data_IF_592806674722
#
_entry.id   IF_592806674722
#
_cell.length_a   1.000
_cell.length_b   1.000
_cell.length_c   1.000
_cell.angle_alpha   90.00
_cell.angle_beta   90.00
_cell.angle_gamma   90.00
#
_symmetry.space_group_name_H-M   'P 1'
#
loop_
_entity.id
_entity.type
_entity.pdbx_description
1 polymer ?
#
# COMPACT_ATOMS: atom_id res chain seq x y z
N UNK A 1 -66.09 21.08 28.53
CA UNK A 1 -64.83 21.20 28.73
C UNK A 1 -64.11 22.33 27.94
N UNK A 2 -63.98 23.51 28.23
CA UNK A 2 -63.25 24.47 27.50
C UNK A 2 -62.27 24.55 28.44
N UNK A 3 -60.97 24.83 27.51
CA UNK A 3 -59.69 25.07 28.24
C UNK A 3 -59.65 26.22 27.60
N UNK A 4 -59.45 27.21 28.87
CA UNK A 4 -58.88 28.92 28.46
C UNK A 4 -57.53 28.78 27.90
N UNK A 5 -57.38 30.10 27.21
CA UNK A 5 -55.61 29.80 26.49
C UNK A 5 -55.17 31.45 27.44
N UNK A 6 -54.40 30.83 27.73
CA UNK A 6 -53.57 32.04 28.67
C UNK A 6 -52.86 32.62 28.01
N UNK A 7 -52.61 33.78 26.71
CA UNK A 7 -51.73 34.79 26.26
C UNK A 7 -50.66 35.87 27.09
N UNK A 8 -49.59 35.05 27.22
CA UNK A 8 -48.79 35.71 28.06
C UNK A 8 -47.75 36.99 26.92
N UNK A 9 -47.91 38.12 27.75
CA UNK A 9 -47.23 39.23 26.84
C UNK A 9 -45.66 38.84 27.42
N UNK A 10 -44.82 38.55 26.27
CA UNK A 10 -43.35 38.41 26.43
C UNK A 10 -42.88 39.97 26.27
N UNK A 11 -42.44 40.21 27.26
CA UNK A 11 -41.86 41.94 26.54
C UNK A 11 -40.23 42.06 26.00
N UNK A 12 -40.10 42.60 24.57
CA UNK A 12 -39.21 42.59 23.84
C UNK A 12 -37.87 43.26 25.14
N UNK A 13 -36.83 42.13 24.66
CA UNK A 13 -35.74 42.80 24.90
C UNK A 13 -35.03 43.64 24.16
N UNK A 14 -34.70 45.16 24.73
CA UNK A 14 -33.48 45.87 23.52
C UNK A 14 -32.39 45.27 23.57
N UNK A 15 -31.84 45.29 22.87
CA UNK A 15 -30.87 45.05 22.46
C UNK A 15 -29.52 46.45 22.42
N UNK A 16 -28.84 46.41 23.61
CA UNK A 16 -27.49 47.24 23.76
C UNK A 16 -26.48 46.80 23.45
N UNK A 17 -26.22 46.76 21.61
CA UNK A 17 -25.60 47.26 21.00
C UNK A 17 -24.18 47.45 21.79
N UNK A 18 -23.45 46.89 23.38
CA UNK A 18 -22.33 47.15 23.63
C UNK A 18 -21.42 46.79 22.32
N UNK A 19 -20.51 48.45 21.89
CA UNK A 19 -19.56 48.33 20.80
C UNK A 19 -18.37 48.52 22.29
N UNK A 20 -17.74 47.18 22.13
CA UNK A 20 -16.65 47.19 22.57
C UNK A 20 -15.59 47.57 21.56
N UNK A 21 -14.95 48.94 21.95
CA UNK A 21 -13.64 49.16 21.40
C UNK A 21 -12.06 48.32 21.94
N UNK A 22 -12.41 47.24 21.51
CA UNK A 22 -11.20 46.47 22.06
C UNK A 22 -10.14 46.62 20.76
N UNK A 23 -8.88 47.84 21.22
CA UNK A 23 -7.69 47.61 20.44
C UNK A 23 -7.33 46.97 19.87
N UNK A 24 -6.26 47.28 19.02
CA UNK A 24 -6.15 46.58 17.25
C UNK A 24 -4.73 45.62 18.16
N UNK A 25 -4.95 44.38 18.78
CA UNK A 25 -3.63 43.52 18.63
C UNK A 25 -3.83 42.88 17.12
N UNK A 26 -2.72 42.97 16.47
CA UNK A 26 -2.37 42.57 15.31
C UNK A 26 -2.28 40.94 15.82
N UNK A 27 -3.31 40.29 15.76
CA UNK A 27 -3.23 38.97 15.45
C UNK A 27 -2.65 38.14 14.49
N UNK A 28 -1.81 37.15 14.64
CA UNK A 28 -0.78 36.54 13.84
C UNK A 28 -1.73 35.31 12.89
N UNK A 29 -1.57 35.18 11.92
CA UNK A 29 -2.58 34.25 10.92
C UNK A 29 -2.66 32.86 11.71
N UNK A 30 -3.31 32.41 11.48
CA UNK A 30 -3.90 30.79 12.00
C UNK A 30 -2.47 30.34 11.60
N UNK A 31 -1.99 29.33 11.94
CA UNK A 31 -0.94 28.51 11.32
C UNK A 31 -1.78 27.77 10.09
N UNK A 32 -2.50 27.34 10.03
CA UNK A 32 -3.33 26.39 8.69
C UNK A 32 -4.35 27.49 7.90
N UNK A 33 -3.73 28.86 7.87
CA UNK A 33 -4.39 29.73 7.24
C UNK A 33 -4.19 29.29 5.35
N UNK A 34 -5.73 29.07 4.72
CA UNK A 34 -5.48 28.47 3.59
C UNK A 34 -6.84 29.62 3.05
N UNK A 35 -6.40 30.68 2.51
CA UNK A 35 -7.13 31.78 2.05
C UNK A 35 -8.84 31.19 1.23
N UNK A 36 -10.03 31.44 1.49
CA UNK A 36 -11.75 30.54 0.96
C UNK A 36 -11.30 28.86 1.62
N UNK A 37 -10.77 28.68 2.47
CA UNK A 37 -11.03 26.85 2.42
C UNK A 37 -10.87 27.07 4.25
N UNK A 38 -9.59 27.25 4.80
CA UNK A 38 -9.49 26.98 6.23
C UNK A 38 -8.59 28.43 6.60
N UNK A 39 -9.19 28.56 8.48
CA UNK A 39 -8.41 29.30 9.14
C UNK A 39 -8.65 31.14 9.07
N UNK A 40 -8.90 31.49 10.10
CA UNK A 40 -9.09 32.95 10.58
C UNK A 40 -7.49 33.77 9.63
N UNK A 41 -8.30 34.69 7.99
CA UNK A 41 -6.77 35.57 7.66
C UNK A 41 -6.20 36.75 8.49
N UNK A 42 -5.21 37.03 8.25
CA UNK A 42 -4.45 37.40 8.94
C UNK A 42 -5.14 39.19 9.81
N UNK A 43 -5.47 38.92 11.09
CA UNK A 43 -5.87 40.58 11.20
C UNK A 43 -6.91 40.67 10.82
N UNK A 44 -7.81 39.58 10.87
CA UNK A 44 -9.08 39.31 11.65
C UNK A 44 -9.24 38.66 12.73
N UNK A 45 -10.18 39.01 13.79
CA UNK A 45 -9.51 38.25 15.30
C UNK A 45 -10.80 37.33 15.52
N UNK A 46 -10.03 35.93 15.68
CA UNK A 46 -11.35 34.86 15.98
C UNK A 46 -11.84 35.17 17.38
N UNK A 47 -13.34 34.88 17.32
CA UNK A 47 -14.56 35.37 17.66
C UNK A 47 -13.88 34.99 19.59
N UNK A 48 -14.63 35.80 20.51
CA UNK A 48 -13.60 35.31 21.97
C UNK A 48 -13.94 34.29 22.06
N UNK A 49 -13.18 33.10 23.00
CA UNK A 49 -13.51 31.70 23.47
C UNK A 49 -13.75 30.92 22.70
N UNK A 50 -13.40 31.13 21.49
CA UNK A 50 -12.85 29.85 20.42
C UNK A 50 -11.12 29.75 20.09
N UNK A 51 -10.44 28.94 19.39
CA UNK A 51 -9.51 29.16 19.19
C UNK A 51 -9.14 29.86 17.98
N UNK A 52 -7.99 30.17 17.46
CA UNK A 52 -7.35 30.65 15.75
C UNK A 52 -7.08 29.34 15.30
N UNK A 53 -6.41 28.18 15.67
CA UNK A 53 -6.47 27.05 14.69
C UNK A 53 -7.32 25.97 15.49
N UNK A 54 -7.98 24.91 14.77
CA UNK A 54 -8.42 23.92 14.74
C UNK A 54 -7.44 23.29 15.71
N UNK A 55 -8.13 22.58 17.15
CA UNK A 55 -7.14 21.58 18.25
C UNK A 55 -6.74 20.22 17.14
N UNK A 56 -5.55 19.75 17.70
CA UNK A 56 -4.84 19.04 16.96
C UNK A 56 -5.72 17.41 17.19
N UNK A 57 -5.65 16.59 16.57
CA UNK A 57 -6.78 15.47 16.77
C UNK A 57 -6.06 14.77 17.65
N UNK A 58 -6.93 14.28 18.93
CA UNK A 58 -6.31 13.21 19.84
C UNK A 58 -5.38 12.57 19.27
N UNK A 59 -4.07 12.00 20.21
CA UNK A 59 -3.28 10.97 19.59
C UNK A 59 -4.22 9.73 19.69
N UNK A 60 -3.31 8.96 19.03
CA UNK A 60 -4.46 7.55 18.82
C UNK A 60 -4.01 6.76 20.34
N UNK A 61 -4.79 6.21 20.91
CA UNK A 61 -4.71 4.87 22.07
C UNK A 61 -3.79 4.19 21.96
N UNK A 62 -2.98 4.04 22.06
CA UNK A 62 -1.97 2.90 22.42
C UNK A 62 -2.19 1.61 23.44
N UNK A 63 -1.24 0.50 23.38
CA UNK A 63 -1.55 -0.18 24.27
C UNK A 63 -0.30 0.35 25.32
N UNK A 64 0.02 1.78 25.75
CA UNK A 64 0.78 2.30 26.88
C UNK A 64 -0.08 2.97 27.45
N UNK A 65 -1.34 3.48 26.75
CA UNK A 65 -2.12 4.12 27.59
C UNK A 65 -3.34 3.65 28.20
N UNK A 66 -3.42 2.54 28.07
CA UNK A 66 -4.27 1.50 28.45
C UNK A 66 -3.68 1.74 30.32
N UNK A 67 -5.03 1.17 30.97
CA UNK A 67 -5.12 1.66 32.51
C UNK A 67 -4.64 -0.32 32.91
N UNK A 68 -3.88 0.04 33.47
CA UNK A 68 -3.35 -1.56 34.54
C UNK A 68 -4.23 -2.42 35.10
N UNK A 69 -3.97 -3.39 34.65
CA UNK A 69 -5.29 -3.79 36.12
C UNK A 69 -5.45 -3.63 37.53
N UNK A 70 -6.49 -3.01 37.51
CA UNK A 70 -6.40 -2.18 39.36
C UNK A 70 -5.89 -3.46 40.37
N UNK A 71 -4.74 -3.75 41.06
CA UNK A 71 -4.73 -4.30 42.73
C UNK A 71 -5.43 -4.36 43.21
N UNK A 72 -6.31 -3.70 43.38
CA UNK A 72 -7.54 -4.13 44.38
C UNK A 72 -8.75 -5.09 43.30
N UNK A 73 -8.44 -5.92 42.29
CA UNK A 73 -9.65 -6.96 41.48
C UNK A 73 -8.11 -8.19 41.94
N UNK A 74 -6.90 -8.08 42.27
CA UNK A 74 -6.49 -9.51 43.12
C UNK A 74 -7.55 -10.15 44.08
N UNK A 75 -8.28 -11.08 43.93
CA UNK A 75 -8.96 -11.77 44.55
C UNK A 75 -7.61 -12.59 45.88
N UNK A 76 -8.76 -12.59 46.65
CA UNK A 76 -7.74 -13.09 48.06
C UNK A 76 -8.09 -14.81 47.63
N UNK A 77 -7.26 -15.32 48.09
CA UNK A 77 -7.43 -17.00 47.31
C UNK A 77 -9.32 -17.70 48.23
N UNK A 78 -9.82 -17.01 49.03
CA UNK A 78 -10.95 -17.08 49.78
C UNK A 78 -12.39 -17.06 48.86
N UNK A 79 -11.92 -15.73 48.02
CA UNK A 79 -12.89 -15.01 47.52
C UNK A 79 -14.67 -16.09 46.77
N UNK A 80 -15.53 -15.27 46.60
CA UNK A 80 -17.18 -15.80 45.96
C UNK A 80 -16.82 -16.57 44.65
N UNK A 81 -17.59 -17.72 44.69
CA UNK A 81 -17.25 -17.72 43.65
C UNK A 81 -17.62 -16.95 42.36
N UNK A 82 -18.90 -16.16 42.64
CA UNK A 82 -19.31 -15.11 41.76
C UNK A 82 -18.16 -13.78 41.60
N UNK A 83 -17.62 -12.99 42.85
CA UNK A 83 -16.01 -12.65 42.33
C UNK A 83 -15.18 -13.59 41.47
N UNK A 84 -14.24 -14.59 41.17
CA UNK A 84 -13.64 -15.69 40.75
C UNK A 84 -14.25 -15.13 39.35
N UNK A 85 -15.30 -15.39 38.96
CA UNK A 85 -15.71 -15.16 37.44
C UNK A 85 -16.04 -13.72 36.85
N UNK A 86 -16.20 -12.62 37.86
CA UNK A 86 -16.18 -11.58 37.65
C UNK A 86 -14.50 -10.95 37.20
N UNK A 87 -13.68 -11.17 37.91
CA UNK A 87 -12.25 -11.36 37.78
C UNK A 87 -11.67 -11.92 36.59
N UNK A 88 -12.51 -13.22 36.13
CA UNK A 88 -12.11 -14.22 34.80
C UNK A 88 -12.36 -13.20 33.78
N UNK A 89 -13.50 -12.66 33.91
CA UNK A 89 -14.06 -11.68 32.62
C UNK A 89 -13.31 -10.26 32.62
N UNK A 90 -13.06 -9.66 33.55
CA UNK A 90 -12.15 -8.41 33.66
C UNK A 90 -10.70 -8.61 32.53
N UNK A 91 -10.63 -9.95 33.44
CA UNK A 91 -8.94 -10.15 32.84
C UNK A 91 -8.99 -10.47 31.26
N UNK A 92 -10.02 -11.34 31.20
CA UNK A 92 -10.25 -11.25 29.36
C UNK A 92 -10.38 -10.37 28.84
N UNK A 93 -11.74 -9.41 29.04
CA UNK A 93 -11.60 -7.82 28.33
C UNK A 93 -10.14 -7.25 28.71
N UNK A 94 -9.28 -7.15 29.76
CA UNK A 94 -7.77 -6.57 29.23
C UNK A 94 -7.19 -7.02 28.32
N UNK A 95 -7.32 -8.38 27.95
CA UNK A 95 -6.12 -9.37 27.27
C UNK A 95 -7.26 -8.50 25.83
N UNK A 96 -8.27 -8.82 25.79
CA UNK A 96 -8.31 -8.66 24.41
C UNK A 96 -8.47 -7.12 24.25
N UNK A 97 -8.59 -6.53 24.80
CA UNK A 97 -8.44 -4.91 24.65
C UNK A 97 -6.90 -4.88 24.20
N UNK A 98 -5.74 -5.24 24.82
CA UNK A 98 -4.60 -5.31 24.68
C UNK A 98 -4.04 -6.03 23.28
N UNK A 99 -4.76 -7.10 23.09
CA UNK A 99 -4.45 -7.56 21.81
C UNK A 99 -5.15 -6.70 20.40
N UNK A 100 -5.91 -6.07 20.90
CA UNK A 100 -6.81 -5.29 19.67
C UNK A 100 -6.14 -4.18 19.40
N UNK A 101 -5.11 -3.19 20.34
CA UNK A 101 -4.56 -2.14 20.31
C UNK A 101 -3.19 -2.45 19.50
N UNK A 102 -2.65 -3.79 20.27
CA UNK A 102 -1.18 -4.51 18.96
C UNK A 102 -1.51 -4.57 18.23
N UNK A 103 -3.04 -5.09 17.58
CA UNK A 103 -3.06 -5.43 16.59
C UNK A 103 -3.46 -3.97 15.27
N UNK A 104 -3.90 -3.12 16.28
CA UNK A 104 -4.24 -1.48 15.25
C UNK A 104 -3.10 -1.16 15.54
N UNK A 105 -1.70 -0.91 16.19
CA UNK A 105 -0.58 -0.23 16.65
C UNK A 105 0.41 -1.16 15.01
N UNK A 106 0.57 -2.28 15.00
CA UNK A 106 0.98 -3.29 14.08
C UNK A 106 0.42 -2.56 12.65
N UNK A 107 -0.86 -2.43 12.62
CA UNK A 107 -1.78 -2.38 10.83
C UNK A 107 -1.27 -1.10 10.97
N UNK A 108 -1.26 0.35 11.93
CA UNK A 108 -0.71 1.66 11.42
C UNK A 108 0.56 2.01 10.93
N UNK A 109 1.63 1.01 11.76
CA UNK A 109 3.22 0.76 11.46
C UNK A 109 3.62 0.35 10.14
N UNK A 110 2.69 -1.18 9.22
CA UNK A 110 2.67 -1.20 8.50
C UNK A 110 2.50 -0.25 7.21
N UNK A 111 0.99 0.17 7.24
CA UNK A 111 0.38 1.18 6.51
C UNK A 111 1.44 2.53 6.74
N UNK A 112 2.00 2.84 7.59
CA UNK A 112 3.16 3.94 7.50
C UNK A 112 4.35 3.56 6.48
N UNK A 113 4.87 2.29 6.98
CA UNK A 113 5.90 1.45 6.07
C UNK A 113 5.76 1.10 4.62
N UNK A 114 4.54 1.10 3.94
CA UNK A 114 4.14 1.24 2.76
C UNK A 114 3.94 2.01 2.19
N UNK A 115 3.37 3.62 3.10
CA UNK A 115 3.07 4.79 2.44
C UNK A 115 4.38 5.28 2.00
N UNK A 116 5.60 5.43 3.22
CA UNK A 116 7.01 5.98 3.02
C UNK A 116 7.97 5.34 1.81
N UNK A 117 7.53 3.88 1.87
CA UNK A 117 8.47 3.10 0.76
C UNK A 117 7.60 3.81 -0.48
N UNK A 118 6.39 4.16 -0.95
CA UNK A 118 5.62 4.37 -2.30
C UNK A 118 6.18 5.64 -2.22
N UNK A 119 6.40 6.46 -1.65
CA UNK A 119 6.76 8.15 -1.72
C UNK A 119 8.02 8.06 -2.10
N UNK A 120 9.03 7.06 -1.06
CA UNK A 120 10.21 6.69 -2.01
C UNK A 120 10.38 6.89 -3.09
N UNK A 121 9.69 5.38 -3.71
CA UNK A 121 9.18 5.31 -5.42
C UNK A 121 8.85 5.86 -6.13
N UNK A 122 8.04 6.78 -5.75
CA UNK A 122 7.69 7.57 -6.86
C UNK A 122 8.43 9.23 -7.18
N UNK A 123 9.27 9.59 -5.25
CA UNK A 123 10.52 10.62 -5.63
C UNK A 123 11.95 9.82 -6.53
N UNK A 124 12.50 8.89 -6.52
CA UNK A 124 12.94 7.79 -7.37
C UNK A 124 12.62 7.93 -8.77
N UNK A 125 10.94 7.76 -9.40
CA UNK A 125 11.07 7.99 -10.37
C UNK A 125 11.10 9.18 -10.70
N UNK A 126 10.53 10.15 -10.37
CA UNK A 126 10.43 11.40 -10.77
C UNK A 126 11.71 11.95 -11.13
N UNK A 127 12.63 11.49 -9.66
CA UNK A 127 14.20 11.78 -9.78
C UNK A 127 15.04 11.45 -11.35
N UNK A 128 14.31 10.33 -11.31
CA UNK A 128 15.22 9.47 -12.88
C UNK A 128 14.71 10.15 -13.87
N UNK A 129 12.55 10.55 -14.47
CA UNK A 129 12.80 11.49 -15.26
C UNK A 129 13.03 12.80 -15.15
N UNK A 130 13.34 13.76 -14.08
CA UNK A 130 14.41 14.59 -14.25
C UNK A 130 15.24 14.64 -15.08
N UNK A 131 16.00 13.30 -14.65
CA UNK A 131 17.45 13.40 -15.49
C UNK A 131 17.46 13.15 -16.85
N UNK A 132 16.45 12.07 -16.84
CA UNK A 132 16.06 11.86 -18.26
C UNK A 132 15.63 13.00 -19.28
N UNK A 133 14.98 14.22 -18.72
CA UNK A 133 14.05 15.16 -19.48
C UNK A 133 15.58 16.39 -19.98
N UNK A 134 16.17 16.61 -18.46
CA UNK A 134 17.68 17.22 -18.80
C UNK A 134 18.35 16.93 -19.63
N UNK A 135 18.44 15.23 -19.98
CA UNK A 135 19.30 14.82 -20.79
C UNK A 135 18.60 15.15 -22.45
N UNK A 136 17.59 15.35 -22.79
CA UNK A 136 16.55 15.33 -23.80
C UNK A 136 16.73 16.82 -24.32
N UNK A 137 16.75 17.76 -23.15
CA UNK A 137 17.16 19.21 -23.55
C UNK A 137 18.71 19.67 -23.73
N UNK A 138 19.21 19.11 -22.95
CA UNK A 138 21.01 19.26 -23.47
C UNK A 138 21.17 19.15 -24.90
N UNK A 139 20.41 17.66 -25.40
CA UNK A 139 21.20 17.27 -26.46
C UNK A 139 19.65 18.17 -27.77
N UNK A 140 18.80 18.65 -27.18
CA UNK A 140 17.97 19.74 -27.90
C UNK A 140 18.63 21.04 -28.28
N UNK A 141 19.64 21.33 -27.08
CA UNK A 141 20.24 22.43 -27.19
C UNK A 141 21.62 22.87 -28.32
N UNK A 142 21.83 21.03 -28.24
CA UNK A 142 22.96 20.78 -28.77
C UNK A 142 22.79 20.69 -30.45
N UNK A 143 21.50 20.66 -30.82
CA UNK A 143 21.03 20.75 -32.15
C UNK A 143 20.57 22.20 -32.37
N UNK A 144 20.21 23.40 -31.41
CA UNK A 144 20.33 24.97 -31.88
C UNK A 144 21.45 25.54 -32.78
N UNK A 145 21.00 26.21 -33.74
CA UNK A 145 22.61 26.89 -34.25
C UNK A 145 23.19 27.78 -33.85
N UNK A 146 22.52 28.24 -32.28
CA UNK A 146 23.78 29.13 -31.19
C UNK A 146 23.42 28.14 -30.20
N UNK A 147 24.13 26.96 -30.25
CA UNK A 147 24.75 25.84 -29.29
C UNK A 147 26.03 26.78 -28.61
N UNK A 148 25.07 26.58 -27.05
CA UNK A 148 26.85 27.72 -26.36
C UNK A 148 27.34 26.28 -25.26
N UNK A 149 28.81 26.18 -25.31
CA UNK A 149 29.24 25.69 -24.06
C UNK A 149 29.03 25.77 -23.21
N UNK A 150 29.49 24.95 -21.54
CA UNK A 150 29.53 25.05 -20.38
C UNK A 150 29.70 26.16 -19.49
N UNK A 151 31.01 27.06 -20.52
CA UNK A 151 32.07 28.28 -19.93
C UNK A 151 30.93 29.86 -21.06
N UNK A 152 29.60 29.41 -21.82
CA UNK A 152 29.08 30.17 -22.27
C UNK A 152 29.84 30.72 -23.75
N UNK A 153 30.69 29.90 -24.53
CA UNK A 153 31.71 29.86 -26.08
C UNK A 153 30.46 29.21 -26.83
N UNK A 154 29.91 30.15 -28.05
CA UNK A 154 29.27 29.81 -29.09
C UNK A 154 30.39 28.35 -29.42
N UNK A 155 29.54 27.08 -29.97
CA UNK A 155 30.34 25.93 -30.43
C UNK A 155 30.98 25.95 -31.76
N UNK A 156 31.62 25.91 -32.10
CA UNK A 156 32.09 25.64 -33.45
C UNK A 156 31.56 24.73 -34.46
N UNK A 157 30.93 24.25 -35.58
CA UNK A 157 30.65 23.56 -36.12
C UNK A 157 31.10 21.80 -36.42
N UNK A 158 32.52 21.70 -36.38
CA UNK A 158 33.21 20.97 -36.00
C UNK A 158 33.21 20.47 -34.45
N UNK A 159 33.38 21.16 -33.50
CA UNK A 159 33.42 20.50 -32.02
C UNK A 159 31.88 19.88 -31.65
N UNK A 160 30.79 20.47 -32.44
CA UNK A 160 29.46 20.53 -32.10
C UNK A 160 29.23 18.99 -32.67
N UNK A 161 29.64 18.75 -34.15
CA UNK A 161 29.34 17.53 -34.55
C UNK A 161 30.06 16.58 -33.99
N UNK A 162 31.36 16.51 -33.42
CA UNK A 162 31.84 15.79 -32.71
C UNK A 162 31.16 15.11 -30.86
N UNK A 163 30.39 16.27 -30.56
CA UNK A 163 29.70 15.98 -29.11
C UNK A 163 28.52 15.54 -29.74
N UNK A 164 27.88 15.50 -31.01
CA UNK A 164 26.66 14.79 -31.61
C UNK A 164 26.71 13.39 -31.57
N UNK A 165 27.92 12.96 -32.43
CA UNK A 165 27.90 11.83 -32.72
C UNK A 165 28.49 11.02 -31.33
N UNK A 166 29.44 12.07 -30.36
CA UNK A 166 29.83 11.06 -28.94
C UNK A 166 27.97 10.53 -28.19
N UNK A 167 27.11 11.50 -28.66
CA UNK A 167 25.54 11.58 -27.60
C UNK A 167 25.06 10.17 -28.86
N UNK A 168 25.28 10.20 -29.84
CA UNK A 168 24.68 9.10 -30.81
C UNK A 168 25.60 7.67 -30.60
N UNK A 169 26.71 7.50 -30.53
CA UNK A 169 27.66 6.39 -29.80
C UNK A 169 26.63 6.16 -28.69
N UNK A 170 26.66 6.47 -27.35
CA UNK A 170 26.08 6.32 -26.58
C UNK A 170 24.76 5.63 -26.41
N UNK A 171 24.37 6.42 -26.39
CA UNK A 171 22.57 6.22 -27.22
C UNK A 171 22.80 4.43 -27.60
N UNK A 172 23.49 4.63 -28.83
CA UNK A 172 23.27 2.98 -29.48
C UNK A 172 23.76 2.13 -28.87
N UNK A 173 24.98 2.06 -27.77
CA UNK A 173 25.49 1.19 -26.46
C UNK A 173 24.44 1.22 -25.78
N UNK A 174 23.85 2.26 -25.34
CA UNK A 174 22.59 2.28 -24.44
C UNK A 174 21.23 1.37 -24.87
N UNK A 175 21.22 1.44 -26.34
CA UNK A 175 19.99 0.39 -26.47
C UNK A 175 20.62 -1.01 -26.83
N UNK A 176 21.79 -1.02 -27.04
CA UNK A 176 22.34 -2.69 -27.60
C UNK A 176 22.01 -3.11 -25.79
N UNK A 177 23.10 -2.65 -24.77
CA UNK A 177 22.58 -2.98 -23.34
C UNK A 177 20.97 -2.99 -23.14
N UNK A 178 20.19 -2.73 -23.17
CA UNK A 178 18.96 -2.52 -23.22
C UNK A 178 18.13 -3.43 -23.60
N UNK A 179 18.89 -3.80 -24.99
CA UNK A 179 17.94 -5.00 -25.87
C UNK A 179 18.67 -6.18 -25.21
N UNK A 180 19.67 -6.79 -24.54
CA UNK A 180 20.63 -7.52 -24.62
C UNK A 180 19.85 -8.16 -23.18
N UNK A 181 19.99 -6.90 -22.32
CA UNK A 181 19.13 -7.62 -20.84
C UNK A 181 17.25 -7.34 -21.19
N UNK A 182 16.92 -7.43 -22.14
CA UNK A 182 15.12 -7.49 -22.41
C UNK A 182 15.44 -9.08 -22.78
N UNK A 183 16.48 -9.38 -23.82
CA UNK A 183 16.31 -10.54 -24.04
C UNK A 183 16.62 -11.59 -23.49
N UNK A 184 17.81 -11.27 -22.44
CA UNK A 184 18.26 -12.46 -20.80
C UNK A 184 16.58 -12.36 -20.27
N UNK A 185 16.22 -11.21 -19.98
CA UNK A 185 14.92 -11.55 -19.54
C UNK A 185 13.63 -13.02 -19.96
N UNK A 186 13.69 -12.19 -21.01
CA UNK A 186 12.62 -13.29 -21.87
C UNK A 186 12.96 -14.73 -22.17
N UNK A 187 14.50 -14.72 -22.25
CA UNK A 187 15.21 -16.39 -22.04
C UNK A 187 14.76 -16.61 -20.82
N UNK A 188 14.69 -15.95 -19.32
CA UNK A 188 14.86 -16.86 -18.20
C UNK A 188 13.12 -16.83 -18.21
N UNK A 189 12.08 -16.07 -18.81
CA UNK A 189 10.76 -16.47 -18.55
C UNK A 189 10.61 -17.67 -19.66
N UNK A 190 11.07 -18.10 -20.85
CA UNK A 190 10.96 -19.40 -21.65
C UNK A 190 11.71 -20.37 -20.72
N UNK A 191 12.98 -20.09 -19.70
CA UNK A 191 13.57 -21.60 -18.87
C UNK A 191 12.91 -21.62 -18.01
N UNK A 192 11.48 -20.81 -17.21
CA UNK A 192 10.91 -20.74 -16.38
C UNK A 192 9.88 -21.53 -16.83
N UNK A 193 9.38 -21.29 -18.01
CA UNK A 193 8.06 -22.10 -18.42
C UNK A 193 8.11 -23.29 -18.98
N UNK A 194 9.30 -23.64 -19.43
CA UNK A 194 10.21 -24.96 -19.78
C UNK A 194 10.26 -25.71 -18.48
N UNK A 195 10.57 -24.96 -17.36
CA UNK A 195 11.17 -25.67 -15.89
C UNK A 195 9.34 -26.29 -15.39
N UNK A 196 8.58 -25.53 -15.96
CA UNK A 196 6.78 -25.80 -15.19
C UNK A 196 6.54 -26.40 -16.47
N UNK A 197 6.88 -26.88 -17.62
CA UNK A 197 6.42 -27.91 -18.37
C UNK A 197 7.06 -28.99 -18.63
N UNK A 198 8.05 -29.54 -17.88
CA UNK A 198 8.80 -30.20 -17.39
C UNK A 198 8.28 -30.92 -16.07
N UNK A 199 8.00 -30.27 -14.72
CA UNK A 199 7.15 -30.56 -13.92
C UNK A 199 5.87 -31.25 -14.49
N UNK A 200 5.08 -30.14 -15.31
CA UNK A 200 3.69 -30.93 -15.62
C UNK A 200 4.02 -32.03 -16.58
N UNK A 201 5.08 -32.15 -17.13
CA UNK A 201 5.20 -33.46 -17.99
C UNK A 201 4.74 -35.04 -17.24
N UNK A 202 5.17 -35.15 -16.30
CA UNK A 202 4.01 -36.12 -15.54
C UNK A 202 2.92 -36.33 -15.73
N UNK A 203 2.08 -35.36 -15.76
CA UNK A 203 0.57 -35.17 -15.61
C UNK A 203 0.05 -35.78 -17.51
N UNK A 204 1.29 -35.79 -18.43
CA UNK A 204 0.76 -36.10 -19.91
C UNK A 204 0.17 -37.37 -20.30
N UNK A 205 -0.56 -37.19 -20.71
CA UNK A 205 -1.39 -38.65 -21.27
C UNK A 205 -0.61 -39.31 -22.55
N UNK A 206 0.14 -40.48 -21.98
CA UNK A 206 0.67 -41.68 -23.44
C UNK A 206 -0.10 -42.59 -23.87
N UNK A 207 0.29 -42.81 -24.63
CA UNK A 207 -0.58 -43.98 -24.89
C UNK A 207 -0.94 -45.60 -23.74
N UNK A 208 0.74 -45.56 -23.17
CA UNK A 208 0.80 -46.60 -21.82
C UNK A 208 0.02 -45.95 -20.42
N UNK A 209 -0.01 -44.95 -20.23
CA UNK A 209 -0.80 -44.38 -19.21
C UNK A 209 -2.12 -43.94 -19.19
N UNK A 210 -2.70 -44.25 -20.48
CA UNK A 210 -3.78 -43.63 -21.22
C UNK A 210 -4.98 -44.31 -20.57
N UNK A 211 -5.10 -45.86 -20.22
CA UNK A 211 -6.28 -46.72 -19.66
C UNK A 211 -6.05 -46.47 -17.85
N UNK A 212 -4.61 -46.02 -17.49
CA UNK A 212 -4.83 -46.16 -15.91
C UNK A 212 -5.14 -44.65 -15.54
N UNK A 213 -5.07 -42.94 -16.12
CA UNK A 213 -6.03 -42.32 -15.90
C UNK A 213 -6.93 -41.94 -15.78
N UNK A 214 -7.47 -42.77 -17.58
CA UNK A 214 -9.33 -43.03 -17.33
C UNK A 214 -9.84 -43.42 -16.23
N UNK A 215 -9.01 -45.05 -15.68
CA UNK A 215 -9.51 -45.85 -14.40
C UNK A 215 -9.68 -44.51 -13.54
N UNK A 216 -8.47 -43.59 -12.81
CA UNK A 216 -8.34 -42.66 -11.91
C UNK A 216 -9.37 -41.90 -11.93
N UNK A 217 -9.61 -41.42 -13.15
CA UNK A 217 -10.58 -40.40 -13.77
C UNK A 217 -12.03 -41.01 -12.96
N UNK A 218 -12.49 -41.83 -13.62
CA UNK A 218 -13.69 -42.72 -13.10
C UNK A 218 -13.54 -43.21 -11.72
N UNK A 219 -12.20 -43.87 -10.91
CA UNK A 219 -12.84 -44.15 -9.71
C UNK A 219 -12.84 -42.78 -9.13
N UNK A 220 -12.23 -41.76 -8.77
CA UNK A 220 -11.97 -40.15 -8.37
C UNK A 220 -13.07 -39.72 -8.55
N UNK A 221 -13.07 -38.87 -10.17
CA UNK A 221 -13.87 -37.88 -10.47
C UNK A 221 -15.61 -38.50 -10.54
N UNK A 222 -15.97 -40.08 -10.33
CA UNK A 222 -17.41 -39.94 -10.37
C UNK A 222 -17.92 -40.34 -8.65
N UNK A 223 -17.18 -40.40 -7.82
CA UNK A 223 -17.03 -40.67 -6.16
C UNK A 223 -17.53 -39.56 -5.65
N UNK A 224 -16.98 -38.20 -6.25
CA UNK A 224 -17.40 -36.94 -5.63
C UNK A 224 -18.75 -36.77 -6.40
N UNK A 225 -20.00 -36.38 -5.87
CA UNK A 225 -21.06 -35.55 -6.88
C UNK A 225 -20.57 -34.67 -7.55
N UNK A 226 -19.50 -34.08 -7.77
CA UNK A 226 -18.96 -32.79 -8.56
C UNK A 226 -19.88 -32.88 -9.84
N UNK A 227 -20.67 -32.34 -10.02
CA UNK A 227 -20.89 -31.94 -11.52
C UNK A 227 -20.23 -30.64 -11.40
N UNK A 228 -18.85 -30.75 -12.67
CA UNK A 228 -18.27 -29.60 -13.34
C UNK A 228 -18.87 -28.69 -13.17
N UNK A 229 -18.48 -27.62 -11.93
CA UNK A 229 -19.43 -26.40 -11.44
C UNK A 229 -18.08 -25.48 -12.37
N UNK A 230 -18.52 -25.21 -13.47
CA UNK A 230 -17.52 -24.13 -14.26
C UNK A 230 -18.45 -22.76 -13.36
N UNK A 231 -17.06 -22.39 -12.80
CA UNK A 231 -17.12 -21.27 -11.40
C UNK A 231 -17.81 -20.58 -12.42
N UNK A 232 -19.22 -19.90 -12.57
CA UNK A 232 -19.26 -18.79 -12.72
C UNK A 232 -18.80 -17.38 -12.42
N UNK A 233 -18.85 -16.21 -13.44
CA UNK A 233 -18.28 -15.10 -12.97
C UNK A 233 -19.26 -14.39 -11.59
N UNK A 234 -20.56 -14.80 -11.93
CA UNK A 234 -21.59 -14.33 -10.66
C UNK A 234 -20.97 -15.12 -9.37
N UNK A 235 -20.50 -16.37 -9.63
CA UNK A 235 -20.20 -16.74 -8.33
C UNK A 235 -18.81 -16.45 -7.55
N UNK A 236 -17.65 -15.86 -8.53
CA UNK A 236 -16.49 -15.20 -8.24
C UNK A 236 -16.71 -14.18 -8.02
N UNK A 237 -18.15 -13.38 -8.40
CA UNK A 237 -17.88 -11.99 -7.80
C UNK A 237 -18.79 -12.36 -6.41
N UNK A 238 -19.77 -13.34 -6.14
CA UNK A 238 -19.75 -13.65 -4.61
C UNK A 238 -19.30 -13.83 -4.30
N UNK A 239 -18.23 -14.92 -4.27
CA UNK A 239 -17.10 -15.14 -3.42
C UNK A 239 -15.88 -13.94 -2.90
N UNK A 240 -15.97 -13.28 -4.02
CA UNK A 240 -15.62 -11.78 -3.48
C UNK A 240 -16.22 -10.49 -2.62
N UNK A 241 -17.26 -10.84 -2.91
CA UNK A 241 -18.02 -9.95 -2.27
C UNK A 241 -18.55 -10.55 -0.80
N UNK A 242 -18.79 -11.32 -0.74
CA UNK A 242 -19.33 -12.43 0.59
C UNK A 242 -17.91 -12.83 1.78
N UNK A 243 -17.01 -13.17 1.64
CA UNK A 243 -15.37 -13.54 1.34
C UNK A 243 -14.45 -12.11 1.72
N UNK A 244 -15.11 -10.97 1.55
CA UNK A 244 -14.74 -9.69 1.67
C UNK A 244 -13.16 -9.52 0.85
N UNK A 245 -13.05 -10.57 -0.55
CA UNK A 245 -11.67 -10.93 -1.23
C UNK A 245 -10.65 -11.69 -0.41
N UNK A 246 -11.11 -11.88 1.10
CA UNK A 246 -10.09 -13.11 1.82
C UNK A 246 -10.34 -13.92 0.92
N UNK A 247 -8.93 -14.27 0.90
CA UNK A 247 -8.50 -15.52 0.09
C UNK A 247 -7.94 -16.60 1.01
N UNK A 248 -9.03 -18.23 0.78
CA UNK A 248 -9.01 -19.10 1.75
C UNK A 248 -7.52 -19.65 1.68
N UNK A 249 -7.60 -20.32 3.20
CA UNK A 249 -6.20 -21.01 3.79
C UNK A 249 -5.31 -21.68 2.46
N UNK A 250 -6.03 -22.47 1.79
CA UNK A 250 -5.42 -23.28 0.76
C UNK A 250 -5.15 -22.41 -0.12
N UNK A 251 -5.62 -21.56 -0.61
CA UNK A 251 -5.20 -20.48 -1.97
C UNK A 251 -3.80 -19.54 -1.05
N UNK A 252 -4.44 -19.41 0.18
CA UNK A 252 -3.09 -18.49 0.79
C UNK A 252 -1.72 -19.39 0.69
N UNK A 253 -1.86 -20.58 0.77
CA UNK A 253 -0.36 -21.23 0.91
C UNK A 253 -0.08 -21.48 -0.34
N UNK A 254 -0.63 -21.54 -1.02
CA UNK A 254 -0.59 -21.77 -2.55
C UNK A 254 -0.11 -20.09 -2.95
N UNK A 255 -0.34 -19.44 -2.48
CA UNK A 255 0.39 -17.94 -3.37
C UNK A 255 1.49 -17.87 -2.16
N UNK A 256 1.62 -18.51 -1.42
CA UNK A 256 2.57 -18.02 -0.34
C UNK A 256 4.05 -18.84 -0.53
N UNK A 257 3.64 -20.12 -1.30
CA UNK A 257 4.89 -20.81 -2.08
C UNK A 257 4.67 -20.37 -3.72
N UNK A 258 4.25 -19.92 -3.95
CA UNK A 258 4.39 -19.17 -5.38
C UNK A 258 5.38 -17.87 -5.17
N UNK A 259 5.02 -17.29 -4.06
CA UNK A 259 6.10 -16.19 -3.70
C UNK A 259 7.03 -16.49 -3.45
N UNK A 260 7.42 -17.67 -2.36
CA UNK A 260 8.72 -18.36 -1.90
C UNK A 260 9.51 -18.70 -3.09
N UNK A 261 8.96 -19.28 -4.49
CA UNK A 261 9.05 -19.50 -5.86
C UNK A 261 10.10 -18.63 -6.05
N UNK A 262 8.72 -17.43 -6.38
CA UNK A 262 9.48 -16.06 -7.36
C UNK A 262 10.86 -15.37 -6.80
N UNK A 263 10.73 -15.46 -5.35
CA UNK A 263 11.74 -14.94 -4.32
C UNK A 263 13.30 -15.47 -4.74
N UNK A 264 12.98 -17.11 -4.47
CA UNK A 264 14.21 -17.54 -4.37
C UNK A 264 14.38 -18.28 -6.37
N UNK A 265 14.05 -17.85 -7.51
CA UNK A 265 13.93 -17.89 -8.61
C UNK A 265 13.97 -19.48 -8.80
N UNK A 266 12.81 -19.94 -8.32
CA UNK A 266 12.95 -21.69 -8.40
C UNK A 266 10.95 -21.83 -8.74
N UNK A 267 11.17 -23.27 -9.00
CA UNK A 267 9.70 -23.29 -9.92
C UNK A 267 9.11 -24.93 -8.92
N UNK A 268 8.15 -24.82 -8.88
CA UNK A 268 7.70 -26.17 -8.15
C UNK A 268 8.12 -26.41 -6.96
N UNK A 269 7.85 -25.27 -6.14
CA UNK A 269 8.70 -25.55 -4.07
C UNK A 269 9.37 -25.55 -3.98
N UNK A 270 10.31 -25.00 -4.41
CA UNK A 270 12.04 -25.17 -4.32
C UNK A 270 13.40 -25.69 -5.15
N UNK A 271 12.03 -26.80 -5.84
CA UNK A 271 13.18 -28.23 -6.33
C UNK A 271 14.00 -27.65 -7.58
N UNK A 272 13.96 -26.40 -8.06
CA UNK A 272 14.26 -26.85 -9.47
C UNK A 272 14.78 -25.09 -9.16
N UNK A 273 15.85 -24.40 -9.39
CA UNK A 273 15.61 -23.01 -9.63
C UNK A 273 17.02 -22.56 -11.08
N UNK A 274 16.73 -21.31 -11.47
CA UNK A 274 17.15 -20.74 -12.56
C UNK A 274 19.00 -21.02 -12.30
N UNK A 275 19.67 -20.40 -11.08
CA UNK A 275 21.12 -20.94 -10.80
C UNK A 275 21.28 -22.36 -10.90
N UNK A 276 20.56 -23.11 -10.30
CA UNK A 276 20.78 -24.88 -10.31
C UNK A 276 21.06 -25.39 -11.63
N UNK A 277 20.30 -24.89 -12.69
CA UNK A 277 20.11 -25.38 -13.99
C UNK A 277 21.35 -24.72 -14.93
N UNK A 278 21.23 -23.14 -14.36
CA UNK A 278 22.66 -22.89 -15.15
C UNK A 278 24.11 -23.39 -15.18
N UNK A 279 24.09 -23.64 -13.58
CA UNK A 279 25.64 -24.08 -12.72
C UNK A 279 25.76 -25.21 -13.52
N UNK A 280 24.66 -26.39 -13.42
CA UNK A 280 24.55 -27.56 -14.34
C UNK A 280 24.92 -27.46 -15.77
N UNK A 281 24.67 -26.48 -16.66
CA UNK A 281 25.31 -26.29 -17.66
C UNK A 281 26.32 -25.49 -17.62
N UNK A 282 26.75 -25.09 -16.90
CA UNK A 282 28.95 -24.35 -17.03
C UNK A 282 29.40 -25.40 -16.87
N UNK A 283 28.82 -26.24 -16.11
CA UNK A 283 30.15 -27.53 -15.49
C UNK A 283 29.88 -28.11 -16.13
N UNK A 284 28.81 -28.75 -17.53
CA UNK A 284 28.91 -30.16 -18.38
C UNK A 284 29.99 -29.52 -19.74
#
# INVERSE_FOLDING_TARGET
MLRHICTRAVPRATYQIRTLTSARSVEEPSANYRPGKEGFAAGMPHPPGSSASPLPPPAPRTVESLPEMSKKHQIKANGTPKQKYEFEMTKLRHTYQREHFKGEDAKRSEIERQRKGSLRRLQIRQAADRVENERRLAFERLMEPSAQDEQGQTLTGADRQAKVAEFVKERKVRRQANFQKREERASQDRLDAMIRLYHAADDFVTMENLDAKINEFYETGLTLQSKVFVTGVQEMVSDVMESGGQVSHAGLLKREQELKDVLDGTVSGGKVGYEGAKAKADSA
#
